data_IF_357144080233
#
_entry.id   IF_357144080233
#
_cell.length_a   1.000
_cell.length_b   1.000
_cell.length_c   1.000
_cell.angle_alpha   90.00
_cell.angle_beta   90.00
_cell.angle_gamma   90.00
#
_symmetry.space_group_name_H-M   'P 1'
#
loop_
_entity.id
_entity.type
_entity.pdbx_description
1 polymer ?
#
# COMPACT_ATOMS: atom_id res chain seq x y z
N UNK A 1 -15.37 -10.25 -26.69
CA UNK A 1 -15.72 -10.60 -25.12
C UNK A 1 -16.00 -9.30 -23.90
N UNK A 2 -15.26 -8.47 -24.14
CA UNK A 2 -15.54 -7.48 -23.23
C UNK A 2 -16.39 -6.28 -23.93
N UNK A 3 -17.08 -6.00 -24.94
CA UNK A 3 -17.89 -5.41 -25.27
C UNK A 3 -19.22 -6.13 -25.25
N UNK A 4 -19.36 -7.66 -24.95
CA UNK A 4 -20.58 -8.26 -24.57
C UNK A 4 -21.21 -7.61 -22.72
N UNK A 5 -20.09 -8.15 -22.15
CA UNK A 5 -20.01 -7.67 -20.90
C UNK A 5 -20.12 -6.47 -20.84
N UNK A 6 -19.84 -5.06 -21.19
CA UNK A 6 -20.13 -3.69 -21.56
C UNK A 6 -22.39 -3.72 -21.81
N UNK A 7 -22.43 -4.14 -22.52
CA UNK A 7 -23.48 -4.37 -22.95
C UNK A 7 -25.08 -4.76 -22.05
N UNK A 8 -24.46 -5.92 -21.61
CA UNK A 8 -25.12 -6.50 -19.91
C UNK A 8 -25.15 -5.58 -18.71
N UNK A 9 -24.06 -4.86 -18.94
CA UNK A 9 -23.78 -3.69 -17.91
C UNK A 9 -24.90 -2.68 -17.82
N UNK A 10 -24.97 -1.89 -18.92
CA UNK A 10 -25.92 -1.20 -19.67
C UNK A 10 -27.03 -1.85 -19.39
N UNK A 11 -27.40 -2.89 -19.73
CA UNK A 11 -28.98 -3.30 -19.82
C UNK A 11 -29.13 -3.24 -17.86
N UNK A 12 -28.36 -4.00 -17.44
CA UNK A 12 -28.18 -4.28 -15.72
C UNK A 12 -29.45 -2.47 -15.62
N UNK A 13 -28.35 -1.77 -16.08
CA UNK A 13 -28.68 -0.36 -15.55
C UNK A 13 -29.67 0.18 -15.69
N UNK A 14 -30.05 0.17 -17.04
CA UNK A 14 -31.54 0.65 -17.84
C UNK A 14 -32.71 -0.11 -16.82
N UNK A 15 -32.58 -1.71 -16.85
CA UNK A 15 -33.33 -2.15 -16.24
C UNK A 15 -33.64 -2.05 -14.57
N UNK A 16 -32.76 -1.75 -13.77
CA UNK A 16 -32.30 -1.09 -12.59
C UNK A 16 -33.31 0.15 -11.95
N UNK A 17 -33.09 1.03 -13.82
CA UNK A 17 -33.88 2.48 -13.60
C UNK A 17 -35.27 2.41 -14.00
N UNK A 18 -35.82 1.37 -14.84
CA UNK A 18 -37.10 1.46 -15.33
C UNK A 18 -37.98 0.43 -14.73
N UNK A 19 -37.36 -0.55 -14.13
CA UNK A 19 -38.63 -1.46 -13.56
C UNK A 19 -39.51 -1.53 -12.00
N UNK A 20 -40.02 -0.82 -11.92
CA UNK A 20 -40.66 -0.83 -10.60
C UNK A 20 -41.23 -2.50 -10.69
N UNK A 21 -40.07 -3.09 -9.18
CA UNK A 21 -40.75 -4.36 -8.62
C UNK A 21 -41.12 -3.93 -7.52
N UNK A 22 -42.53 -4.95 -7.19
CA UNK A 22 -43.71 -4.80 -6.23
C UNK A 22 -42.70 -5.43 -4.84
N UNK A 23 -41.52 -5.85 -4.84
CA UNK A 23 -41.30 -6.73 -4.01
C UNK A 23 -40.64 -5.30 -3.30
N UNK A 24 -40.17 -4.43 -3.59
CA UNK A 24 -39.73 -2.45 -2.84
C UNK A 24 -40.48 -1.86 -3.27
N UNK A 25 -42.03 -2.01 -3.03
CA UNK A 25 -42.95 -1.51 -2.81
C UNK A 25 -43.01 -0.72 -1.72
N UNK A 26 -42.62 -1.36 -0.59
CA UNK A 26 -42.30 -0.82 0.90
C UNK A 26 -42.06 0.66 0.68
N UNK A 27 -42.46 1.40 1.71
CA UNK A 27 -42.16 2.68 2.53
C UNK A 27 -40.52 2.58 2.54
N UNK A 28 -40.04 1.67 3.21
CA UNK A 28 -38.45 1.54 3.65
C UNK A 28 -37.41 2.06 2.37
N UNK A 29 -37.59 1.15 1.57
CA UNK A 29 -37.26 1.83 0.10
C UNK A 29 -37.40 2.81 -0.49
N UNK A 30 -38.42 3.46 -0.56
CA UNK A 30 -38.51 5.05 -0.68
C UNK A 30 -37.53 5.68 -1.86
N UNK A 31 -36.66 6.33 -0.76
CA UNK A 31 -35.60 6.79 -1.61
C UNK A 31 -34.76 6.41 -2.69
N UNK A 32 -34.63 5.09 -2.55
CA UNK A 32 -33.74 3.81 -3.51
C UNK A 32 -34.07 3.42 -4.29
N UNK A 33 -35.53 3.20 -4.85
CA UNK A 33 -36.21 3.13 -5.98
C UNK A 33 -35.60 4.62 -7.14
N UNK A 34 -35.07 3.42 -8.30
CA UNK A 34 -34.49 4.92 -9.32
C UNK A 34 -33.30 4.95 -9.44
N UNK A 35 -32.60 5.08 -8.20
CA UNK A 35 -31.79 5.68 -8.19
C UNK A 35 -30.34 4.87 -7.40
N UNK A 36 -30.68 3.55 -7.10
CA UNK A 36 -29.54 2.52 -6.11
C UNK A 36 -29.85 1.54 -7.10
N UNK A 37 -28.64 1.21 -7.76
CA UNK A 37 -28.86 -0.18 -8.50
C UNK A 37 -29.64 -1.45 -7.64
N UNK A 38 -30.21 -2.32 -9.05
CA UNK A 38 -31.01 -3.73 -8.00
C UNK A 38 -30.35 -4.59 -7.39
N UNK A 39 -28.94 -4.65 -7.70
CA UNK A 39 -28.45 -5.54 -6.60
C UNK A 39 -28.01 -4.96 -5.79
N UNK A 40 -27.72 -4.04 -5.48
CA UNK A 40 -27.96 -3.13 -4.37
C UNK A 40 -29.08 -3.57 -3.58
N UNK A 41 -30.78 -2.83 -4.01
CA UNK A 41 -31.42 -3.46 -3.37
C UNK A 41 -31.81 -4.78 -2.68
N UNK A 42 -31.38 -5.75 -4.36
CA UNK A 42 -31.33 -7.18 -3.23
C UNK A 42 -30.50 -7.51 -2.21
N UNK A 43 -29.15 -6.82 -2.26
CA UNK A 43 -28.49 -6.97 -1.01
C UNK A 43 -29.42 -6.56 0.43
N UNK A 44 -29.84 -5.37 -0.07
CA UNK A 44 -30.27 -4.72 1.22
C UNK A 44 -31.93 -5.45 1.51
N UNK A 45 -32.59 -5.95 0.53
CA UNK A 45 -33.92 -6.90 0.99
C UNK A 45 -33.16 -8.24 1.50
N UNK A 46 -31.78 -8.89 1.13
CA UNK A 46 -31.59 -9.96 2.63
C UNK A 46 -31.19 -9.31 3.35
N UNK A 47 -30.78 -8.65 3.63
CA UNK A 47 -30.57 -8.45 5.07
C UNK A 47 -31.73 -7.60 5.56
N UNK A 48 -33.05 -7.04 5.13
CA UNK A 48 -34.36 -6.70 5.65
C UNK A 48 -34.87 -8.19 6.35
N UNK A 49 -35.03 -8.74 5.33
CA UNK A 49 -35.32 -10.53 5.91
C UNK A 49 -34.40 -10.78 7.40
N UNK A 50 -33.14 -10.46 7.55
CA UNK A 50 -32.85 -11.20 8.70
C UNK A 50 -33.24 -10.02 9.69
N UNK A 51 -33.69 -8.76 9.66
CA UNK A 51 -34.16 -7.97 11.00
C UNK A 51 -35.25 -8.52 12.31
N UNK A 52 -36.05 -9.61 11.66
CA UNK A 52 -36.98 -10.20 12.37
C UNK A 52 -36.18 -11.28 13.82
N UNK A 53 -35.11 -11.75 13.21
CA UNK A 53 -33.97 -12.38 13.90
C UNK A 53 -32.84 -11.78 14.60
N UNK A 54 -32.23 -10.63 14.00
CA UNK A 54 -31.00 -9.68 14.55
C UNK A 54 -31.50 -8.84 15.24
N UNK A 55 -32.85 -8.05 14.58
CA UNK A 55 -32.72 -6.80 15.82
C UNK A 55 -31.86 -5.62 15.34
N UNK A 56 -31.52 -5.10 16.47
CA UNK A 56 -30.83 -3.55 16.44
C UNK A 56 -29.54 -4.47 17.27
N UNK A 57 -29.54 -5.59 17.89
CA UNK A 57 -27.84 -6.00 17.65
C UNK A 57 -27.04 -6.30 17.17
N UNK A 58 -25.85 -5.36 17.33
CA UNK A 58 -24.72 -5.49 16.59
C UNK A 58 -24.14 -6.73 16.58
N UNK A 59 -24.07 -7.43 17.72
CA UNK A 59 -23.18 -8.48 17.67
C UNK A 59 -23.86 -9.95 17.13
N UNK A 60 -25.26 -10.17 16.98
CA UNK A 60 -26.10 -10.83 16.00
C UNK A 60 -25.80 -10.69 14.47
N UNK A 61 -25.60 -9.11 14.00
CA UNK A 61 -26.11 -9.01 13.19
C UNK A 61 -24.22 -8.73 12.37
N UNK A 62 -23.37 -8.89 12.97
CA UNK A 62 -21.98 -8.80 12.39
C UNK A 62 -21.96 -8.04 11.43
N UNK A 63 -22.51 -7.02 10.76
CA UNK A 63 -22.42 -5.74 10.51
C UNK A 63 -21.37 -6.23 9.15
N UNK A 64 -21.59 -7.35 8.25
CA UNK A 64 -20.60 -7.65 6.81
C UNK A 64 -20.85 -7.02 6.17
N UNK A 65 -22.18 -6.90 5.64
CA UNK A 65 -22.91 -6.08 4.30
C UNK A 65 -22.26 -4.61 4.36
N UNK A 66 -22.46 -4.19 5.60
CA UNK A 66 -22.35 -2.69 5.74
C UNK A 66 -20.88 -2.45 5.67
N UNK A 67 -20.01 -3.51 5.93
CA UNK A 67 -18.32 -3.39 5.90
C UNK A 67 -17.29 -3.43 4.42
N UNK A 68 -18.03 -4.60 3.72
CA UNK A 68 -17.35 -4.91 2.60
C UNK A 68 -18.43 -4.60 1.63
N UNK A 69 -19.69 -3.63 1.67
CA UNK A 69 -20.21 -3.38 0.58
C UNK A 69 -20.79 -2.25 0.78
N UNK A 70 -20.26 -1.49 1.95
CA UNK A 70 -20.95 0.08 2.54
C UNK A 70 -22.34 -0.04 1.58
N UNK A 71 -23.16 -1.00 2.08
CA UNK A 71 -25.11 -1.20 2.42
C UNK A 71 -24.86 -1.18 3.98
N UNK A 72 -26.63 -0.95 4.33
CA UNK A 72 -27.30 -1.45 5.62
C UNK A 72 -26.93 -2.65 6.00
N UNK A 73 -26.54 -3.14 7.16
CA UNK A 73 -26.98 -4.14 7.50
C UNK A 73 -28.36 -4.62 8.10
N UNK A 74 -28.42 -5.75 8.50
CA UNK A 74 -30.34 -5.88 9.43
C UNK A 74 -30.11 -4.87 10.56
N UNK A 75 -29.14 -4.94 11.63
CA UNK A 75 -28.87 -3.82 12.70
C UNK A 75 -29.16 -2.45 12.68
N UNK A 76 -29.06 -1.61 11.30
CA UNK A 76 -29.21 -0.67 11.04
C UNK A 76 -30.78 -0.49 10.24
N UNK A 77 -30.67 -1.08 9.66
CA UNK A 77 -32.25 -1.55 8.78
C UNK A 77 -33.42 -1.97 9.59
N UNK A 78 -33.17 -2.29 10.87
CA UNK A 78 -34.27 -2.71 12.29
C UNK A 78 -34.04 -0.84 12.89
N UNK A 79 -33.64 -0.07 13.18
CA UNK A 79 -33.73 1.08 13.30
C UNK A 79 -34.13 1.75 12.46
N UNK A 80 -34.16 2.20 11.14
CA UNK A 80 -35.11 2.42 10.42
C UNK A 80 -36.41 1.80 10.35
N UNK A 81 -36.68 0.84 10.51
CA UNK A 81 -38.00 0.19 10.58
C UNK A 81 -38.71 1.06 11.68
N UNK A 82 -38.03 0.79 13.00
CA UNK A 82 -38.28 1.26 14.57
C UNK A 82 -38.75 2.81 14.29
N UNK A 83 -38.53 3.90 13.38
CA UNK A 83 -38.90 5.10 12.85
C UNK A 83 -39.18 4.51 11.60
N UNK A 84 -40.70 5.85 11.62
CA UNK A 84 -41.35 5.47 10.00
C UNK A 84 -40.61 6.36 9.16
N UNK A 85 -38.99 6.04 9.14
CA UNK A 85 -38.58 6.83 7.80
C UNK A 85 -37.71 5.57 7.03
N UNK A 86 -37.72 5.66 5.83
CA UNK A 86 -37.16 5.29 4.82
C UNK A 86 -35.14 4.96 4.67
N UNK A 87 -34.59 3.94 4.11
CA UNK A 87 -33.17 4.44 4.25
C UNK A 87 -33.00 5.44 3.19
N UNK A 88 -32.07 6.35 4.14
CA UNK A 88 -31.70 7.55 3.26
C UNK A 88 -30.24 7.08 2.54
N UNK A 89 -30.29 7.84 1.37
CA UNK A 89 -28.96 7.75 0.21
C UNK A 89 -27.93 7.72 0.86
N UNK A 90 -27.35 8.40 1.97
CA UNK A 90 -25.78 8.69 2.41
C UNK A 90 -25.78 7.49 3.20
N UNK A 91 -26.71 6.53 3.36
CA UNK A 91 -26.32 5.29 3.85
C UNK A 91 -26.10 4.25 3.36
N UNK A 92 -25.75 4.33 2.03
CA UNK A 92 -26.08 3.69 0.81
C UNK A 92 -24.26 4.80 0.24
N UNK A 93 -23.08 3.22 0.62
CA UNK A 93 -22.08 3.89 -0.53
C UNK A 93 -22.14 4.43 -2.31
N UNK A 94 -21.43 5.67 -2.26
CA UNK A 94 -22.02 6.03 -3.64
C UNK A 94 -21.43 5.17 -4.86
N UNK A 95 -20.38 4.23 -4.66
CA UNK A 95 -20.50 3.08 -5.62
C UNK A 95 -21.57 2.70 -6.39
N UNK A 96 -23.16 2.09 -5.47
CA UNK A 96 -24.24 1.68 -4.95
C UNK A 96 -25.52 2.81 -6.64
N UNK A 97 -25.16 4.21 -6.16
CA UNK A 97 -25.76 5.06 -6.52
C UNK A 97 -25.61 5.67 -7.89
N UNK A 98 -24.49 5.51 -8.49
CA UNK A 98 -23.93 5.53 -9.78
C UNK A 98 -24.92 4.51 -10.72
N UNK A 99 -25.56 4.94 -11.47
CA UNK A 99 -26.35 3.80 -12.54
C UNK A 99 -25.96 4.66 -13.65
N UNK A 100 -24.58 4.98 -14.03
CA UNK A 100 -24.20 5.61 -15.12
C UNK A 100 -22.84 5.55 -15.76
N UNK A 101 -22.58 4.98 -16.99
CA UNK A 101 -21.47 5.48 -17.32
C UNK A 101 -21.13 6.79 -18.17
N UNK A 102 -22.00 7.97 -17.89
CA UNK A 102 -21.75 8.87 -18.23
C UNK A 102 -20.81 9.41 -18.58
N UNK A 103 -20.03 9.59 -20.09
CA UNK A 103 -18.63 10.51 -20.42
C UNK A 103 -20.23 12.14 -20.44
N UNK A 104 -19.75 12.71 -19.85
CA UNK A 104 -20.18 14.07 -20.09
C UNK A 104 -20.03 14.95 -21.47
N UNK A 105 -20.48 14.32 -22.27
CA UNK A 105 -20.80 14.88 -23.85
C UNK A 105 -21.57 15.95 -24.02
N UNK A 106 -21.51 17.19 -23.37
CA UNK A 106 -21.90 18.12 -22.93
C UNK A 106 -21.25 19.49 -22.25
N UNK A 107 -20.01 19.10 -21.42
CA UNK A 107 -18.98 20.27 -21.32
C UNK A 107 -18.17 20.39 -22.64
N UNK A 108 -18.05 21.08 -23.48
CA UNK A 108 -17.29 21.53 -24.66
C UNK A 108 -16.09 21.86 -23.76
N UNK A 109 -14.80 20.45 -24.35
CA UNK A 109 -13.90 20.31 -23.29
C UNK A 109 -12.64 22.29 -23.69
N UNK A 110 -12.67 22.63 -22.48
CA UNK A 110 -11.49 23.50 -22.51
C UNK A 110 -10.32 23.15 -22.68
N UNK A 111 -9.92 22.90 -24.33
CA UNK A 111 -8.59 22.12 -24.17
C UNK A 111 -7.55 22.61 -23.28
N UNK A 112 -7.69 21.59 -22.11
CA UNK A 112 -6.58 20.96 -20.65
C UNK A 112 -5.66 20.43 -21.84
N UNK A 113 -4.50 21.23 -22.36
CA UNK A 113 -3.39 20.76 -22.86
C UNK A 113 -2.30 20.75 -22.29
N UNK A 114 -2.37 19.42 -21.95
CA UNK A 114 -1.23 19.35 -20.99
C UNK A 114 0.48 19.46 -22.29
N UNK A 115 0.14 19.33 -23.46
CA UNK A 115 1.55 19.53 -24.28
C UNK A 115 2.29 20.53 -23.91
N UNK A 116 2.07 21.50 -23.40
CA UNK A 116 3.13 22.44 -22.92
C UNK A 116 4.36 21.67 -21.64
N UNK A 117 3.29 21.14 -20.93
CA UNK A 117 3.93 20.73 -19.67
C UNK A 117 5.07 19.12 -19.95
N UNK A 118 4.28 18.57 -20.45
CA UNK A 118 5.10 17.50 -21.11
C UNK A 118 6.01 18.08 -22.21
N UNK A 119 6.57 18.85 -22.90
CA UNK A 119 7.31 19.74 -23.79
C UNK A 119 8.29 20.05 -23.20
N UNK A 120 8.07 20.58 -21.81
CA UNK A 120 9.08 21.19 -20.92
C UNK A 120 9.56 19.97 -20.29
N UNK A 121 8.72 18.76 -19.51
CA UNK A 121 9.28 17.30 -19.21
C UNK A 121 10.44 17.16 -20.34
N UNK A 122 9.92 16.79 -21.41
CA UNK A 122 10.53 16.11 -22.73
C UNK A 122 12.34 16.83 -22.56
N UNK A 123 11.86 18.68 -22.71
CA UNK A 123 13.04 18.87 -22.94
C UNK A 123 13.86 18.85 -22.03
N UNK A 124 13.50 19.01 -20.70
CA UNK A 124 14.35 18.60 -19.38
C UNK A 124 15.08 17.13 -19.14
N UNK A 125 14.57 16.31 -19.75
CA UNK A 125 14.99 15.01 -19.83
C UNK A 125 16.07 14.96 -20.98
N UNK A 126 15.85 15.62 -22.47
CA UNK A 126 16.81 15.93 -23.20
C UNK A 126 17.87 16.40 -22.65
N UNK A 127 18.15 17.31 -22.13
CA UNK A 127 18.88 17.86 -21.47
C UNK A 127 20.16 17.59 -20.44
N UNK A 128 19.48 16.19 -19.61
CA UNK A 128 20.22 15.21 -19.01
C UNK A 128 21.57 14.26 -19.75
N UNK A 129 22.45 13.70 -18.80
CA UNK A 129 23.41 13.41 -19.36
C UNK A 129 22.76 11.78 -18.93
N UNK A 130 23.58 10.56 -19.80
CA UNK A 130 23.37 9.41 -19.98
C UNK A 130 22.80 9.05 -18.85
N UNK A 131 23.55 9.03 -17.82
CA UNK A 131 23.11 9.11 -16.45
C UNK A 131 22.02 9.73 -15.48
N UNK A 132 21.78 10.71 -15.94
CA UNK A 132 20.43 11.64 -15.28
C UNK A 132 19.38 11.11 -15.74
N UNK A 133 19.50 10.57 -17.41
CA UNK A 133 18.03 9.95 -18.26
C UNK A 133 17.81 8.34 -17.52
N UNK A 134 19.11 7.74 -17.05
CA UNK A 134 18.58 6.43 -15.90
C UNK A 134 18.22 6.76 -15.05
N UNK A 135 18.67 8.07 -13.84
CA UNK A 135 17.77 8.30 -12.66
C UNK A 135 16.67 8.62 -12.56
N UNK A 136 16.14 9.44 -13.97
CA UNK A 136 15.15 9.97 -13.89
C UNK A 136 13.34 8.82 -14.92
N UNK A 137 14.01 7.88 -15.35
CA UNK A 137 13.40 6.66 -15.75
C UNK A 137 13.19 6.08 -14.35
N UNK A 138 13.98 5.98 -13.15
CA UNK A 138 14.13 4.91 -11.78
C UNK A 138 12.93 5.81 -11.47
N UNK A 139 12.81 6.99 -11.22
CA UNK A 139 12.28 7.83 -10.04
C UNK A 139 10.91 7.90 -10.53
N UNK A 140 10.23 7.84 -11.45
CA UNK A 140 8.72 8.28 -11.98
C UNK A 140 8.18 6.56 -12.19
N UNK A 141 8.30 5.42 -12.25
CA UNK A 141 7.32 4.71 -12.10
C UNK A 141 7.63 4.03 -10.96
N UNK A 142 6.92 4.12 -9.20
CA UNK A 142 6.38 3.44 -8.52
C UNK A 142 4.95 3.84 -8.17
N UNK A 143 3.92 3.39 -9.13
CA UNK A 143 2.34 3.92 -8.86
C UNK A 143 2.68 1.83 -8.26
N UNK A 144 2.17 1.07 -7.57
CA UNK A 144 1.83 -0.26 -7.01
C UNK A 144 1.72 -0.85 -8.32
N UNK A 145 2.54 -2.21 -8.32
CA UNK A 145 2.86 -3.14 -9.30
C UNK A 145 1.09 -3.21 -9.76
N UNK A 146 0.95 -3.03 -11.14
CA UNK A 146 -0.32 -2.94 -11.71
C UNK A 146 -0.39 -4.57 -11.87
N UNK A 147 -1.89 -4.51 -11.02
CA UNK A 147 -2.00 -6.62 -10.80
C UNK A 147 -2.40 -6.89 -12.28
N UNK A 148 -1.28 -7.54 -13.37
CA UNK A 148 -0.96 -8.19 -14.59
C UNK A 148 -0.21 -9.13 -14.50
N UNK A 149 -0.59 -10.03 -13.34
CA UNK A 149 -0.07 -11.51 -14.31
C UNK A 149 -0.23 -12.25 -12.84
N UNK A 150 -1.38 -13.09 -12.54
CA UNK A 150 -1.43 -14.38 -12.41
C UNK A 150 0.14 -14.88 -11.43
N UNK A 151 -0.82 -15.54 -10.06
CA UNK A 151 -0.33 -16.57 -9.14
C UNK A 151 0.85 -16.55 -8.61
N UNK A 152 0.96 -15.37 -7.93
CA UNK A 152 1.73 -15.74 -6.48
C UNK A 152 0.63 -15.69 -5.32
N UNK A 153 0.37 -16.74 -4.56
CA UNK A 153 -0.55 -16.18 -3.22
C UNK A 153 -0.51 -15.32 -2.71
N UNK A 154 -1.04 -14.25 -1.93
CA UNK A 154 -1.15 -13.43 -0.96
C UNK A 154 -0.77 -14.32 0.34
N UNK A 155 0.33 -14.18 0.73
CA UNK A 155 0.76 -15.04 1.82
C UNK A 155 0.53 -14.44 2.99
N UNK A 156 -0.47 -14.00 3.08
CA UNK A 156 -0.62 -14.05 4.64
C UNK A 156 -0.41 -14.88 5.83
N UNK A 157 0.77 -16.10 5.17
CA UNK A 157 1.25 -16.94 6.32
C UNK A 157 1.88 -16.55 6.83
N UNK A 158 3.16 -15.30 6.71
CA UNK A 158 4.05 -14.50 7.02
C UNK A 158 3.28 -14.06 8.35
N UNK A 159 2.19 -13.37 8.36
CA UNK A 159 1.50 -12.33 9.17
C UNK A 159 1.27 -13.37 10.81
N UNK A 160 1.38 -14.47 10.93
CA UNK A 160 2.11 -15.09 12.14
C UNK A 160 3.02 -15.46 12.78
N UNK A 161 4.50 -14.58 11.72
CA UNK A 161 5.57 -14.29 12.36
C UNK A 161 5.48 -13.04 12.76
N UNK A 162 4.45 -12.21 12.38
CA UNK A 162 4.62 -11.05 13.50
C UNK A 162 3.66 -10.39 14.48
N UNK A 163 4.43 -9.84 14.95
CA UNK A 163 3.52 -9.65 16.68
C UNK A 163 2.11 -8.66 16.01
N UNK A 164 0.92 -9.98 16.79
CA UNK A 164 -0.55 -9.64 16.53
C UNK A 164 -0.90 -8.41 16.70
N UNK A 165 -0.11 -7.40 17.26
CA UNK A 165 -0.68 -5.75 17.20
C UNK A 165 -0.69 -5.45 16.05
N UNK A 166 0.27 -5.87 14.71
CA UNK A 166 0.61 -5.12 13.92
C UNK A 166 -0.28 -5.85 12.43
N UNK A 167 -0.83 -6.76 13.30
CA UNK A 167 -1.63 -7.36 11.97
C UNK A 167 -2.95 -6.82 11.37
N UNK A 168 -3.58 -5.60 11.91
CA UNK A 168 -4.60 -5.04 11.86
C UNK A 168 -4.58 -3.73 10.74
N UNK A 169 -3.18 -3.47 10.92
CA UNK A 169 -2.54 -2.75 10.12
C UNK A 169 -1.95 -2.88 8.64
N UNK A 170 -1.38 -4.31 8.55
CA UNK A 170 -0.81 -4.86 7.17
C UNK A 170 -2.05 -5.38 6.22
N UNK A 171 -1.67 -4.11 5.58
CA UNK A 171 -2.25 -4.86 4.01
C UNK A 171 -2.23 -5.72 2.91
N UNK A 172 -1.17 -5.87 2.90
CA UNK A 172 0.05 -6.87 1.83
C UNK A 172 0.77 -7.66 2.88
N UNK A 173 1.34 -8.95 2.57
CA UNK A 173 2.63 -9.34 2.23
C UNK A 173 3.27 -10.03 1.59
N UNK A 174 4.47 -9.49 1.00
CA UNK A 174 4.71 -10.34 -0.76
C UNK A 174 5.61 -11.11 -0.07
N UNK A 175 6.51 -12.41 -0.55
CA UNK A 175 6.83 -12.82 -0.59
C UNK A 175 8.35 -12.83 -1.77
N UNK A 176 9.83 -12.77 -1.38
CA UNK A 176 10.84 -12.78 -2.28
C UNK A 176 11.49 -13.74 -2.37
N UNK A 177 12.43 -14.33 -3.57
CA UNK A 177 13.08 -15.51 -3.00
C UNK A 177 14.23 -15.63 -1.76
N UNK A 178 14.46 -16.81 -1.43
CA UNK A 178 15.15 -17.02 -0.17
C UNK A 178 16.34 -17.56 -0.65
N UNK A 179 17.25 -16.98 -1.70
CA UNK A 179 18.48 -17.26 -2.06
C UNK A 179 19.79 -16.46 -1.42
N UNK A 180 19.09 -16.49 0.10
CA UNK A 180 20.13 -15.73 1.43
C UNK A 180 20.15 -14.58 0.56
N UNK A 181 19.69 -13.64 -0.36
CA UNK A 181 19.37 -12.45 -0.72
C UNK A 181 18.11 -11.71 -0.29
N UNK A 182 17.51 -12.36 0.62
CA UNK A 182 15.58 -11.97 0.27
C UNK A 182 15.72 -10.50 0.93
N UNK A 183 16.28 -10.10 1.91
CA UNK A 183 16.42 -8.64 2.48
C UNK A 183 16.79 -7.78 1.38
N UNK A 184 17.33 -7.97 0.80
CA UNK A 184 17.92 -7.01 -0.59
C UNK A 184 17.22 -6.91 -1.39
N UNK A 185 16.74 -8.28 -1.82
CA UNK A 185 15.36 -8.03 -2.51
C UNK A 185 14.20 -7.61 -2.10
N UNK A 186 14.01 -7.71 -1.11
CA UNK A 186 12.60 -6.99 -0.63
C UNK A 186 13.29 -5.43 -0.56
N UNK A 187 13.93 -5.14 -0.69
CA UNK A 187 14.30 -3.08 -0.57
C UNK A 187 14.48 -3.30 -2.20
N UNK A 188 14.46 -4.04 -2.81
CA UNK A 188 14.97 -3.56 -3.91
C UNK A 188 13.31 -3.68 -5.13
N UNK A 189 12.45 -4.88 -4.56
CA UNK A 189 11.25 -4.50 -4.54
C UNK A 189 10.57 -3.28 -4.60
N UNK A 190 10.76 -3.21 -3.21
CA UNK A 190 10.13 -1.43 -2.47
C UNK A 190 10.43 -0.33 -3.16
N UNK A 191 11.71 0.19 -3.66
CA UNK A 191 12.10 0.34 -4.25
C UNK A 191 11.33 1.10 -5.63
N UNK A 192 10.64 -0.15 -6.33
CA UNK A 192 10.28 -0.11 -7.85
C UNK A 192 11.15 -0.79 -8.50
N UNK A 193 12.20 -1.11 -8.23
CA UNK A 193 13.44 -1.66 -9.52
C UNK A 193 13.06 -3.42 -9.47
N UNK A 194 12.05 -3.75 -8.35
CA UNK A 194 11.96 -5.35 -8.67
C UNK A 194 12.90 -6.39 -8.38
N UNK A 195 12.45 -7.32 -7.56
CA UNK A 195 13.57 -8.05 -6.19
C UNK A 195 14.21 -8.40 -7.12
N UNK A 196 14.48 -8.74 -8.15
CA UNK A 196 16.17 -9.43 -8.82
C UNK A 196 17.40 -8.12 -8.71
N UNK A 197 16.56 -7.14 -9.22
CA UNK A 197 18.08 -5.90 -8.34
C UNK A 197 18.48 -5.75 -7.27
N UNK A 198 17.95 -7.19 -6.18
CA UNK A 198 18.95 -7.04 -5.14
C UNK A 198 20.76 -7.04 -5.19
N UNK A 199 21.29 -6.89 -6.34
CA UNK A 199 22.76 -7.16 -6.18
C UNK A 199 23.21 -5.68 -6.13
N UNK A 200 22.61 -4.83 -7.22
CA UNK A 200 22.23 -3.58 -7.12
C UNK A 200 22.43 -2.66 -6.04
N UNK A 201 21.17 -3.20 -5.18
CA UNK A 201 21.47 -3.25 -3.46
C UNK A 201 22.23 -2.99 -2.81
N UNK A 202 22.80 -4.35 -2.73
CA UNK A 202 24.30 -4.53 -2.11
C UNK A 202 25.67 -3.81 -2.78
N UNK A 203 25.81 -3.32 -4.05
CA UNK A 203 26.56 -2.86 -4.44
C UNK A 203 26.66 -1.00 -3.68
N UNK A 204 25.24 -0.83 -4.26
CA UNK A 204 24.83 0.88 -3.47
C UNK A 204 25.50 0.81 -1.77
N UNK A 205 24.80 -0.19 -1.33
CA UNK A 205 25.17 -0.16 0.10
C UNK A 205 26.77 -0.19 0.62
N UNK A 206 27.83 -1.04 -0.56
CA UNK A 206 29.12 -1.31 -0.25
C UNK A 206 29.92 0.01 -0.65
N UNK A 207 29.25 1.01 -1.71
CA UNK A 207 29.82 1.96 -2.07
C UNK A 207 29.37 3.39 -1.19
N UNK A 208 27.90 3.13 -0.37
CA UNK A 208 27.84 3.98 0.91
C UNK A 208 28.72 3.57 1.88
N UNK A 209 29.09 2.66 2.66
CA UNK A 209 29.94 2.31 4.02
C UNK A 209 31.26 2.33 3.18
N UNK A 210 31.89 2.19 2.14
CA UNK A 210 33.07 2.97 1.58
C UNK A 210 33.05 5.01 1.40
N UNK A 211 32.14 4.95 0.96
CA UNK A 211 32.26 6.51 1.02
C UNK A 211 31.87 7.25 2.59
N UNK A 212 31.44 6.90 2.84
CA UNK A 212 30.86 7.54 4.30
C UNK A 212 31.62 6.89 5.53
N UNK A 213 32.90 6.12 5.64
CA UNK A 213 33.07 5.05 6.64
C UNK A 213 33.56 5.50 7.72
N UNK A 214 34.30 6.80 7.90
CA UNK A 214 34.55 7.30 8.99
C UNK A 214 33.10 7.82 10.12
N UNK A 215 31.89 8.14 9.43
CA UNK A 215 30.19 7.79 9.85
C UNK A 215 29.60 6.57 10.29
N UNK A 216 29.82 5.55 9.54
CA UNK A 216 29.72 4.26 10.25
C UNK A 216 30.59 3.75 11.56
N UNK A 217 31.74 4.47 11.49
CA UNK A 217 33.11 3.96 12.11
C UNK A 217 32.41 4.43 13.50
N UNK A 218 31.69 5.42 13.57
CA UNK A 218 31.28 6.21 14.94
C UNK A 218 29.94 5.43 15.40
N UNK A 219 29.32 5.20 14.10
CA UNK A 219 27.73 4.46 14.74
C UNK A 219 27.85 3.03 14.89
N UNK A 220 29.13 2.54 14.84
CA UNK A 220 28.66 0.90 14.60
C UNK A 220 30.06 0.57 15.82
N UNK A 221 30.38 1.32 16.27
CA UNK A 221 31.90 1.07 17.03
C UNK A 221 33.17 0.93 16.46
N UNK A 222 33.36 1.40 15.38
CA UNK A 222 35.07 1.11 15.15
C UNK A 222 35.22 0.48 13.30
N UNK A 223 36.55 1.00 13.21
CA UNK A 223 36.66 0.66 11.52
C UNK A 223 36.89 -0.82 11.30
N UNK A 224 37.37 -1.74 11.78
CA UNK A 224 37.18 -2.78 12.06
C UNK A 224 36.03 -3.84 11.38
N UNK A 225 34.70 -3.67 12.17
CA UNK A 225 33.50 -3.74 12.17
C UNK A 225 33.01 -3.66 10.84
N UNK A 226 33.13 -2.01 10.32
CA UNK A 226 32.73 -1.57 9.39
C UNK A 226 32.80 -2.51 8.23
N UNK A 227 34.27 -2.54 8.08
CA UNK A 227 35.29 -3.11 7.09
C UNK A 227 34.51 -4.79 7.13
N UNK A 228 34.52 -5.12 8.33
CA UNK A 228 33.83 -6.60 8.14
C UNK A 228 32.11 -6.67 7.58
N UNK A 229 31.50 -5.20 8.20
CA UNK A 229 29.93 -5.78 7.22
C UNK A 229 30.38 -4.97 5.98
N UNK A 230 31.23 -4.36 5.47
CA UNK A 230 31.33 -4.34 3.72
C UNK A 230 31.49 -5.52 3.20
N UNK A 231 32.80 -6.25 3.39
CA UNK A 231 33.30 -7.71 3.46
C UNK A 231 31.60 -8.72 3.28
N UNK A 232 30.85 -8.29 4.47
CA UNK A 232 29.60 -9.10 4.18
C UNK A 232 28.53 -8.76 3.39
N UNK A 233 28.26 -7.41 3.24
CA UNK A 233 27.47 -6.77 2.15
C UNK A 233 27.83 -7.02 0.86
N UNK A 234 28.95 -7.64 0.42
CA UNK A 234 30.00 -7.46 -0.84
C UNK A 234 29.17 -9.22 -1.32
N UNK A 235 28.90 -9.79 -2.25
CA UNK A 235 28.55 -11.06 -2.81
C UNK A 235 29.03 -10.92 -4.13
N UNK A 236 29.98 -12.02 -4.91
CA UNK A 236 30.44 -12.21 -6.29
C UNK A 236 29.91 -13.45 -6.84
N UNK A 237 29.10 -14.09 -5.65
CA UNK A 237 28.40 -15.76 -5.88
C UNK A 237 27.46 -15.81 -5.60
N UNK A 238 27.32 -16.62 -4.96
CA UNK A 238 26.48 -17.14 -4.05
C UNK A 238 26.24 -16.71 -2.44
N UNK A 239 25.46 -16.34 -2.09
CA UNK A 239 25.55 -15.67 -0.49
C UNK A 239 24.96 -16.81 0.79
N UNK A 240 26.42 -16.70 1.37
CA UNK A 240 26.39 -17.80 2.32
C UNK A 240 25.69 -16.94 3.59
N UNK A 241 25.60 -17.61 4.91
CA UNK A 241 24.85 -16.52 6.08
C UNK A 241 25.47 -15.45 6.05
N UNK A 242 26.74 -15.35 6.16
CA UNK A 242 27.86 -13.70 6.75
C UNK A 242 27.50 -12.91 5.88
N UNK A 243 26.10 -13.05 4.76
CA UNK A 243 26.31 -12.37 3.40
C UNK A 243 24.65 -11.72 3.51
N UNK A 244 23.77 -12.54 4.76
CA UNK A 244 22.61 -12.01 4.79
C UNK A 244 22.58 -10.40 5.47
N UNK A 245 21.27 -9.99 5.07
CA UNK A 245 21.22 -8.74 6.16
C UNK A 245 20.88 -8.71 7.19
N UNK A 246 21.76 -8.01 8.05
CA UNK A 246 21.97 -7.70 9.29
C UNK A 246 20.81 -6.44 9.57
N UNK A 247 20.35 -6.37 11.16
CA UNK A 247 19.87 -4.86 11.43
C UNK A 247 20.44 -5.35 13.25
N UNK A 248 20.55 -3.73 13.15
CA UNK A 248 20.11 -2.77 12.64
C UNK A 248 21.16 -1.74 11.50
N UNK A 249 22.36 -2.93 11.87
CA UNK A 249 23.23 -1.56 10.64
C UNK A 249 22.35 -1.50 9.20
N UNK A 250 22.81 -2.90 8.56
CA UNK A 250 21.70 -2.38 7.13
C UNK A 250 20.34 -1.35 7.06
N UNK A 251 19.72 -1.51 7.88
CA UNK A 251 18.71 -0.15 8.63
C UNK A 251 19.11 1.26 7.67
N UNK A 252 20.18 1.68 9.06
CA UNK A 252 20.55 2.51 8.67
C UNK A 252 21.77 2.92 7.29
N UNK A 253 21.95 1.73 6.89
CA UNK A 253 23.01 1.65 5.71
C UNK A 253 21.84 2.05 4.24
N UNK A 254 20.87 1.25 4.29
CA UNK A 254 19.83 1.56 3.24
C UNK A 254 18.91 2.85 3.63
N UNK A 255 18.32 3.45 4.52
CA UNK A 255 17.82 4.19 4.94
C UNK A 255 18.72 5.71 4.28
N UNK A 256 19.93 5.65 4.52
CA UNK A 256 20.95 6.90 4.33
C UNK A 256 21.22 6.83 2.57
N UNK A 257 21.77 5.59 1.92
CA UNK A 257 21.66 5.40 0.53
C UNK A 257 20.81 6.09 -0.45
N UNK A 258 19.80 5.36 0.23
CA UNK A 258 18.15 5.25 -0.86
C UNK A 258 17.21 6.54 -0.22
N UNK A 259 17.74 7.39 0.94
CA UNK A 259 16.97 8.46 1.16
C UNK A 259 15.57 8.32 1.83
N UNK A 260 15.61 6.93 2.61
CA UNK A 260 14.21 6.40 2.33
C UNK A 260 13.78 6.02 4.14
N UNK A 261 12.34 5.99 4.71
CA UNK A 261 12.42 5.42 5.91
C UNK A 261 12.12 4.19 6.01
N UNK A 262 12.82 3.43 6.72
CA UNK A 262 12.96 1.70 6.50
C UNK A 262 12.46 1.37 7.84
N UNK A 263 11.22 1.12 8.11
CA UNK A 263 10.51 0.27 9.17
C UNK A 263 10.85 -1.53 8.87
N UNK A 264 11.75 -1.83 9.86
CA UNK A 264 11.09 -3.10 9.79
C UNK A 264 10.65 -4.29 10.88
N UNK A 265 10.28 -4.88 11.10
CA UNK A 265 8.87 -5.25 11.43
C UNK A 265 9.82 -6.92 12.18
N UNK A 266 9.70 -6.98 13.25
CA UNK A 266 10.26 -8.93 13.84
C UNK A 266 9.14 -8.95 15.02
N UNK A 267 9.49 -10.41 15.46
CA UNK A 267 8.77 -10.44 16.94
C UNK A 267 9.70 -10.38 17.60
N UNK A 268 10.91 -10.38 17.80
CA UNK A 268 11.79 -9.87 18.42
C UNK A 268 12.15 -8.31 19.01
N UNK A 269 11.93 -7.18 17.77
CA UNK A 269 12.24 -6.08 17.71
C UNK A 269 11.80 -5.64 16.42
N UNK A 270 11.34 -4.53 16.51
CA UNK A 270 10.29 -3.38 15.49
C UNK A 270 10.92 -2.60 15.69
N UNK A 271 11.61 -1.58 14.32
CA UNK A 271 12.21 -0.47 14.62
C UNK A 271 12.18 0.39 13.15
N UNK A 272 11.73 1.64 13.20
CA UNK A 272 11.84 2.48 12.74
C UNK A 272 13.51 3.20 12.32
N UNK A 273 14.08 3.24 11.17
CA UNK A 273 15.07 3.55 10.26
C UNK A 273 15.18 5.07 9.81
N UNK A 274 15.30 6.34 9.89
CA UNK A 274 15.38 7.64 9.45
C UNK A 274 17.09 7.49 8.66
N UNK A 275 16.93 8.14 7.71
CA UNK A 275 17.75 9.14 7.21
C UNK A 275 18.40 9.98 8.48
N UNK A 276 19.98 9.77 8.73
CA UNK A 276 20.25 10.65 9.94
C UNK A 276 21.17 11.87 9.14
N UNK A 277 21.41 11.87 7.90
CA UNK A 277 22.18 13.22 7.25
C UNK A 277 21.42 14.28 6.16
N UNK A 278 19.93 13.24 5.69
CA UNK A 278 19.59 14.29 4.74
C UNK A 278 18.35 14.72 5.27
N UNK A 279 17.60 15.66 5.11
CA UNK A 279 16.68 16.42 5.52
C UNK A 279 15.36 15.57 5.26
N UNK A 280 14.34 15.70 5.83
CA UNK A 280 13.58 15.03 5.58
C UNK A 280 12.67 15.91 4.32
N UNK A 281 11.90 15.08 4.03
CA UNK A 281 11.35 15.84 2.50
C UNK A 281 10.05 16.67 2.99
N UNK A 282 10.38 17.65 2.51
CA UNK A 282 9.44 18.82 2.35
C UNK A 282 7.76 18.96 2.59
N UNK A 283 7.47 17.71 1.72
CA UNK A 283 6.21 17.37 1.57
C UNK A 283 5.77 15.95 2.22
N UNK A 284 4.69 15.61 2.48
CA UNK A 284 4.42 14.17 2.92
C UNK A 284 4.15 13.47 2.10
N UNK A 285 4.19 13.64 0.80
CA UNK A 285 3.74 12.67 -0.58
C UNK A 285 5.10 12.39 -0.95
N UNK A 286 6.34 13.14 -0.64
CA UNK A 286 7.71 12.88 -0.98
C UNK A 286 8.49 11.63 0.20
N UNK A 287 7.49 11.33 1.28
CA UNK A 287 8.20 10.22 2.40
C UNK A 287 8.22 8.98 1.37
N UNK A 288 9.60 8.31 1.00
CA UNK A 288 9.46 7.34 1.05
C UNK A 288 9.48 6.44 2.05
N UNK A 289 8.06 5.77 2.10
CA UNK A 289 8.55 4.75 3.64
C UNK A 289 8.34 3.02 2.60
N UNK A 290 9.66 2.22 3.49
CA UNK A 290 9.50 0.89 2.98
C UNK A 290 9.55 0.08 4.27
N UNK A 291 8.67 -1.19 3.93
CA UNK A 291 8.62 -1.73 5.32
C UNK A 291 8.87 -3.29 4.94
N UNK A 292 9.90 -3.69 5.54
CA UNK A 292 10.54 -4.68 5.96
C UNK A 292 10.18 -5.61 6.68
N UNK A 293 9.81 -7.28 6.71
CA UNK A 293 9.34 -7.70 7.71
C UNK A 293 10.63 -9.56 8.15
N UNK A 294 10.91 -9.44 9.05
CA UNK A 294 11.82 -10.04 9.34
C UNK A 294 11.09 -11.69 9.84
N UNK A 295 11.01 -12.45 8.87
CA UNK A 295 10.14 -13.98 9.36
C UNK A 295 10.54 -15.56 9.38
N UNK A 296 10.22 -16.28 9.81
CA UNK A 296 10.73 -17.19 10.84
C UNK A 296 11.84 -17.75 10.54
N UNK A 297 12.68 -16.69 11.54
CA UNK A 297 13.82 -16.41 11.97
C UNK A 297 15.41 -16.39 11.25
N UNK A 298 14.94 -16.54 9.63
CA UNK A 298 15.50 -16.51 8.72
C UNK A 298 15.76 -15.76 7.16
N UNK A 299 14.21 -15.02 7.28
CA UNK A 299 13.65 -15.04 5.88
C UNK A 299 13.34 -13.50 6.21
N UNK A 300 13.30 -12.58 4.89
CA UNK A 300 12.69 -11.24 4.49
C UNK A 300 11.77 -11.09 4.31
N UNK A 301 10.67 -10.20 3.86
CA UNK A 301 9.52 -9.93 2.65
C UNK A 301 9.49 -8.88 2.98
N UNK A 302 8.40 -8.34 1.62
CA UNK A 302 7.82 -7.09 1.83
C UNK A 302 6.74 -6.74 2.43
N UNK A 303 6.69 -6.14 3.30
CA UNK A 303 5.15 -5.30 3.66
C UNK A 303 4.31 -4.45 3.49
N UNK A 304 3.52 -4.45 3.26
CA UNK A 304 2.42 -2.95 3.19
C UNK A 304 1.67 -2.13 3.99
N UNK A 305 1.62 -1.52 5.02
CA UNK A 305 0.93 -0.93 5.54
C UNK A 305 -0.23 -0.64 5.12
N UNK A 306 -1.60 -0.49 5.92
CA UNK A 306 -2.69 0.44 5.67
C UNK A 306 -2.16 2.33 5.68
N UNK A 307 -3.03 2.91 5.27
CA UNK A 307 -2.55 4.32 5.21
C UNK A 307 -2.86 4.54 6.79
N UNK A 308 -2.22 5.36 7.20
CA UNK A 308 -2.20 5.99 8.58
C UNK A 308 -1.58 4.83 10.27
N UNK A 309 -1.58 3.79 9.52
CA UNK A 309 -0.80 2.58 10.14
C UNK A 309 0.15 3.91 11.27
N UNK A 310 -0.06 2.98 12.64
CA UNK A 310 1.30 3.54 13.24
C UNK A 310 2.73 2.29 12.99
N UNK A 311 3.93 3.22 12.99
CA UNK A 311 4.98 2.54 12.69
C UNK A 311 5.75 2.46 14.01
N UNK A 312 6.54 1.47 14.12
CA UNK A 312 7.29 1.08 15.08
C UNK A 312 8.11 2.46 15.81
N UNK A 313 8.76 2.63 16.62
CA UNK A 313 9.92 3.87 17.60
C UNK A 313 11.23 3.72 16.41
N UNK A 314 11.73 4.70 16.46
CA UNK A 314 12.80 5.29 16.34
C UNK A 314 13.82 4.26 16.72
N UNK A 315 14.73 3.65 16.13
CA UNK A 315 15.96 3.42 16.89
C UNK A 315 16.98 4.55 17.52
N UNK A 316 17.27 4.44 18.71
CA UNK A 316 18.39 5.07 20.08
C UNK A 316 19.20 5.54 18.57
N UNK A 317 20.07 4.84 18.28
CA UNK A 317 20.89 6.01 16.94
C UNK A 317 20.69 6.38 16.14
N UNK A 318 19.26 6.73 16.17
CA UNK A 318 18.87 7.86 15.33
C UNK A 318 18.60 9.45 16.33
N UNK A 319 18.06 8.91 17.72
CA UNK A 319 18.35 10.08 18.44
C UNK A 319 19.27 10.71 19.32
N UNK A 320 20.73 9.17 19.14
CA UNK A 320 21.96 9.96 19.55
C UNK A 320 22.93 10.71 18.27
N UNK A 321 22.17 10.60 16.94
CA UNK A 321 23.48 10.79 15.59
C UNK A 321 22.76 11.55 14.44
N UNK A 322 21.31 11.55 15.00
CA UNK A 322 21.19 12.43 13.40
C UNK A 322 21.54 13.79 13.06
N UNK A 323 21.80 14.47 12.76
CA UNK A 323 22.36 16.24 12.13
C UNK A 323 21.26 16.93 12.37
N UNK A 324 21.18 18.42 13.12
CA UNK A 324 20.69 19.54 12.73
C UNK A 324 19.17 19.15 11.25
N UNK A 325 19.79 19.06 10.21
CA UNK A 325 19.10 19.04 9.23
C UNK A 325 18.47 17.80 9.31
N UNK A 326 18.55 16.79 9.58
CA UNK A 326 17.24 15.76 9.72
C UNK A 326 16.68 15.66 10.91
N UNK A 327 16.45 16.42 11.70
CA UNK A 327 15.59 17.20 12.53
C UNK A 327 14.22 18.09 12.10
N UNK A 328 14.70 18.78 11.34
CA UNK A 328 13.33 19.88 10.30
C UNK A 328 12.29 19.43 10.53
#
# INVERSE_FOLDING_TARGET
MIVLQHNEIITSFEKSIIQKVHRYSNRLYANLRGVVSKNAIDHIAAEYDRVKYVGIDQTECRCTIRTTHGLPCACEIAMYSMIPRSIPLDAIHVWWSKLTFHLDASSQPSELSVKHEIDVIVKKFEELDVPGKISLKVQKLTPRPSISKVQQPRVLLFKYWLPVEINKFIDDIIDVGDDGNCGYRAVAALLGMGENCWAFIRQQCVVELQEFMSHYEILFGGENYVRQLIHNVYVEQVASKDNWMTLPEMGYVIALKFNVVVVALSLNQSQTYFPLRSPPPTSMSDHRVIVIAFVNNCHFVQVYLKSYSPIPPASNLWKNYCNEEARQ
#
